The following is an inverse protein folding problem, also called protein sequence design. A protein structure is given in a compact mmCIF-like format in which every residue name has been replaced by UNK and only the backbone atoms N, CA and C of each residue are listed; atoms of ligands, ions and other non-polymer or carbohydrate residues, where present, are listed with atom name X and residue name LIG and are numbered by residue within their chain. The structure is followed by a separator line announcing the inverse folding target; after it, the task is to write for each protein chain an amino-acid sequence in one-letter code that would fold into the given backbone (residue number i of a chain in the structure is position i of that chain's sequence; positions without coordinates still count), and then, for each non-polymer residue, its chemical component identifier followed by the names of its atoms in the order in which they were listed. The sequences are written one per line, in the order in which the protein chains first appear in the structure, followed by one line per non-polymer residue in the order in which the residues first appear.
data_IF_555918628083
#
_entry.id   IF_555918628083
#
_cell.length_a   1.000
_cell.length_b   1.000
_cell.length_c   1.000
_cell.angle_alpha   90.00
_cell.angle_beta   90.00
_cell.angle_gamma   90.00
#
_symmetry.space_group_name_H-M   'P 1'
#
loop_
_entity.id
_entity.type
_entity.pdbx_description
1 polymer ?
#
# COMPACT_ATOMS: atom_id res chain seq x y z
N UNK A 1 -0.85 -6.22 -21.38
CA UNK A 1 -1.54 -5.54 -20.68
C UNK A 1 -0.52 -4.84 -19.84
N UNK A 2 -0.48 -3.51 -19.96
CA UNK A 2 0.30 -2.98 -19.37
C UNK A 2 0.52 -2.86 -17.50
N UNK A 3 1.20 -3.13 -17.03
CA UNK A 3 1.27 -2.79 -15.45
C UNK A 3 2.62 -2.15 -15.43
N UNK A 4 2.84 -0.73 -14.86
CA UNK A 4 4.02 -0.06 -14.79
C UNK A 4 4.11 -0.08 -12.89
N UNK A 5 6.25 -0.08 -12.70
CA UNK A 5 6.18 0.17 -11.29
C UNK A 5 6.84 1.75 -11.49
N UNK A 6 5.82 2.39 -10.90
CA UNK A 6 5.93 4.09 -10.97
C UNK A 6 5.58 5.01 -9.76
N UNK A 7 6.09 5.58 -9.41
CA UNK A 7 6.22 6.00 -7.78
C UNK A 7 6.00 5.33 -6.74
N UNK A 8 7.03 4.34 -6.58
CA UNK A 8 6.63 3.37 -5.85
C UNK A 8 5.52 2.06 -5.68
N UNK A 9 4.81 1.98 -6.74
CA UNK A 9 3.12 1.61 -6.96
C UNK A 9 3.59 0.95 -8.12
N UNK A 10 2.54 -0.16 -7.95
CA UNK A 10 1.83 -0.78 -9.36
C UNK A 10 1.05 0.06 -10.14
N UNK A 11 0.85 0.55 -11.20
CA UNK A 11 0.11 1.53 -11.88
C UNK A 11 -0.44 1.03 -13.60
N UNK A 12 -1.69 0.28 -13.19
CA UNK A 12 -2.68 0.64 -12.50
C UNK A 12 -2.71 -0.22 -11.43
N UNK A 13 -3.41 0.23 -10.98
CA UNK A 13 -3.34 -0.94 -9.17
C UNK A 13 -4.11 -2.31 -9.45
N UNK A 14 -5.44 -1.78 -9.70
CA UNK A 14 -5.73 -2.49 -10.23
C UNK A 14 -6.06 -3.13 -11.57
N UNK A 15 -6.40 -4.07 -12.32
CA UNK A 15 -6.38 -4.11 -14.31
C UNK A 15 -6.98 -5.83 -13.73
N UNK A 16 -7.85 -5.52 -14.73
CA UNK A 16 -8.70 -7.08 -15.27
C UNK A 16 -8.62 -7.29 -16.86
N UNK A 17 -8.06 -8.25 -16.92
CA UNK A 17 -7.60 -9.72 -17.76
C UNK A 17 -8.27 -11.06 -17.99
N UNK A 18 -8.36 -10.83 -19.77
CA UNK A 18 -8.79 -12.14 -19.98
C UNK A 18 -7.69 -13.51 -19.73
N UNK A 19 -8.16 -14.29 -19.60
CA UNK A 19 -6.71 -15.45 -19.45
C UNK A 19 -6.66 -15.75 -21.35
N UNK A 20 -5.29 -15.90 -21.07
CA UNK A 20 -4.00 -15.87 -22.41
C UNK A 20 -3.59 -14.80 -22.84
N UNK A 21 -4.05 -13.29 -22.44
CA UNK A 21 -3.84 -12.18 -22.70
C UNK A 21 -1.99 -12.17 -21.74
N UNK A 22 -1.31 -11.26 -22.21
CA UNK A 22 -0.12 -11.03 -21.82
C UNK A 22 0.01 -9.97 -20.89
N UNK A 23 0.68 -10.14 -19.92
CA UNK A 23 0.67 -8.90 -19.22
C UNK A 23 2.20 -8.51 -19.37
N UNK A 24 2.71 -7.57 -19.36
CA UNK A 24 3.18 -6.42 -19.50
C UNK A 24 4.09 -5.98 -18.17
N UNK A 25 4.93 -5.86 -17.69
CA UNK A 25 5.46 -5.17 -16.15
C UNK A 25 6.76 -4.09 -16.81
N UNK A 26 6.62 -2.77 -16.42
CA UNK A 26 7.62 -2.00 -16.83
C UNK A 26 8.33 -1.71 -15.35
N UNK A 27 9.33 -1.47 -15.45
CA UNK A 27 9.93 -0.41 -14.59
C UNK A 27 10.06 1.47 -14.64
N UNK A 28 9.43 2.51 -14.42
CA UNK A 28 9.67 3.58 -15.03
C UNK A 28 10.37 4.37 -13.71
N UNK A 29 10.48 3.60 -12.34
CA UNK A 29 11.54 4.37 -11.52
C UNK A 29 12.70 4.67 -11.58
N UNK A 30 13.67 4.86 -10.80
CA UNK A 30 14.71 5.12 -10.74
C UNK A 30 15.20 3.84 -9.56
N UNK A 31 14.74 3.14 -9.22
CA UNK A 31 14.61 2.72 -7.95
C UNK A 31 14.45 1.19 -8.59
N UNK A 32 15.07 -0.07 -8.15
CA UNK A 32 15.19 -1.75 -8.87
C UNK A 32 13.99 -1.94 -8.07
N UNK A 33 12.88 -2.79 -8.69
CA UNK A 33 11.57 -3.05 -8.34
C UNK A 33 11.56 -4.25 -8.43
N UNK A 34 10.55 -5.16 -7.97
CA UNK A 34 10.74 -6.95 -8.49
C UNK A 34 9.04 -6.98 -8.24
N UNK A 35 8.52 -7.52 -9.29
CA UNK A 35 7.24 -8.20 -9.73
C UNK A 35 7.39 -9.98 -8.88
N UNK A 36 6.37 -10.06 -7.57
CA UNK A 36 6.30 -11.17 -7.33
C UNK A 36 4.70 -11.59 -7.12
N UNK A 37 4.30 -12.91 -8.12
CA UNK A 37 3.08 -13.69 -8.30
C UNK A 37 3.55 -14.67 -7.20
N UNK A 38 2.72 -14.93 -6.37
CA UNK A 38 3.10 -16.10 -5.42
C UNK A 38 2.78 -17.24 -6.15
N UNK A 39 3.84 -18.27 -6.14
CA UNK A 39 3.83 -19.52 -6.83
C UNK A 39 4.21 -19.41 -7.94
N UNK A 40 3.99 -18.46 -8.99
CA UNK A 40 3.78 -18.30 -10.39
C UNK A 40 5.24 -17.41 -11.18
N UNK A 41 5.19 -16.43 -10.56
CA UNK A 41 6.28 -15.44 -10.82
C UNK A 41 7.54 -14.33 -9.69
N UNK A 42 8.40 -14.58 -9.82
CA UNK A 42 9.25 -13.65 -9.78
C UNK A 42 10.19 -12.78 -9.90
N UNK A 43 10.39 -11.60 -10.21
CA UNK A 43 11.44 -11.24 -11.60
C UNK A 43 12.11 -9.31 -11.02
N UNK A 44 13.10 -9.29 -10.68
CA UNK A 44 13.59 -8.28 -10.23
C UNK A 44 13.63 -7.59 -12.02
N UNK A 45 13.85 -6.40 -11.39
CA UNK A 45 13.65 -5.33 -12.85
C UNK A 45 14.48 -3.78 -12.48
N UNK A 46 15.13 -3.92 -12.90
CA UNK A 46 15.87 -2.01 -12.52
C UNK A 46 15.31 -1.13 -13.64
N UNK A 47 15.65 -0.22 -13.77
CA UNK A 47 15.18 1.19 -13.95
C UNK A 47 14.85 0.84 -15.76
N UNK A 48 14.18 1.10 -16.08
CA UNK A 48 13.70 0.94 -17.76
C UNK A 48 13.25 -0.99 -18.27
N UNK A 49 13.19 -1.07 -17.25
CA UNK A 49 13.50 -3.18 -17.66
C UNK A 49 11.94 -3.29 -17.66
N UNK A 50 11.92 -4.47 -18.56
CA UNK A 50 10.19 -4.73 -18.84
C UNK A 50 10.46 -6.12 -18.78
N UNK A 51 9.41 -6.83 -18.27
CA UNK A 51 9.27 -8.47 -18.20
C UNK A 51 7.83 -9.10 -18.68
N UNK A 52 7.21 -9.67 -20.18
CA UNK A 52 6.03 -10.53 -19.91
C UNK A 52 5.77 -11.95 -19.05
N UNK A 53 4.68 -11.74 -18.59
CA UNK A 53 3.99 -12.71 -18.11
C UNK A 53 2.39 -13.05 -18.61
N UNK A 54 2.42 -14.23 -18.65
CA UNK A 54 1.29 -14.86 -19.50
C UNK A 54 0.51 -15.75 -18.05
N UNK A 55 -0.60 -15.25 -17.68
CA UNK A 55 -1.83 -16.20 -16.42
C UNK A 55 -1.93 -17.70 -16.92
N UNK A 56 -1.51 -18.78 -16.11
CA UNK A 56 -1.94 -20.14 -16.67
C UNK A 56 -3.37 -20.47 -16.41
N UNK A 57 -4.04 -19.46 -15.21
CA UNK A 57 -5.48 -19.78 -14.64
C UNK A 57 -6.22 -18.69 -14.62
N UNK A 58 -7.44 -18.30 -14.46
CA UNK A 58 -8.27 -17.58 -13.57
C UNK A 58 -8.28 -17.44 -12.27
N UNK A 59 -8.02 -15.72 -12.04
CA UNK A 59 -8.32 -15.72 -10.28
C UNK A 59 -7.98 -14.42 -10.38
N UNK A 60 -7.72 -13.85 -8.47
CA UNK A 60 -6.63 -12.88 -8.33
C UNK A 60 -5.19 -13.17 -8.39
N UNK A 61 -4.59 -12.04 -9.48
CA UNK A 61 -3.38 -12.07 -8.64
C UNK A 61 -2.61 -11.63 -8.39
N UNK A 62 -2.03 -11.32 -6.77
CA UNK A 62 -1.50 -10.38 -6.57
C UNK A 62 -0.01 -9.86 -6.45
N UNK A 63 0.10 -9.09 -6.79
CA UNK A 63 1.46 -8.52 -7.11
C UNK A 63 1.90 -7.89 -5.66
N UNK A 64 3.16 -8.30 -5.89
CA UNK A 64 3.97 -7.51 -4.99
C UNK A 64 5.32 -7.31 -4.68
N UNK A 65 6.49 -6.14 -4.52
CA UNK A 65 7.27 -5.75 -4.53
C UNK A 65 7.81 -6.41 -3.04
N UNK A 66 9.09 -7.57 -3.33
CA UNK A 66 9.73 -8.16 -1.93
C UNK A 66 10.88 -6.99 -1.33
N UNK A 67 11.00 -5.98 -2.81
CA UNK A 67 12.45 -4.83 -2.14
C UNK A 67 11.51 -3.77 -1.16
N UNK A 68 10.33 -3.31 -1.85
CA UNK A 68 9.15 -2.33 -1.87
C UNK A 68 8.34 -3.01 -1.10
N UNK A 69 8.20 -3.15 0.59
CA UNK A 69 6.71 -3.64 1.20
C UNK A 69 5.56 -3.24 0.65
N UNK A 70 5.38 -2.21 1.15
CA UNK A 70 4.40 -1.35 0.51
C UNK A 70 3.67 -1.24 -1.08
N UNK A 71 4.87 -1.84 -1.89
CA UNK A 71 3.93 -1.95 -3.20
C UNK A 71 2.74 -3.00 -3.24
N UNK A 72 2.19 -2.94 -3.56
CA UNK A 72 0.97 -4.08 -3.76
C UNK A 72 0.00 -3.41 -4.73
N UNK A 73 -0.61 -4.63 -6.04
CA UNK A 73 -1.18 -4.35 -7.41
C UNK A 73 -2.20 -5.82 -7.67
N UNK A 74 -3.12 -5.66 -8.04
CA UNK A 74 -4.13 -6.44 -8.07
C UNK A 74 -4.54 -6.82 -9.71
N UNK A 75 -4.20 -8.10 -10.78
CA UNK A 75 -5.18 -8.70 -11.50
C UNK A 75 -5.89 -9.73 -11.53
N UNK A 76 -7.04 -8.99 -11.87
CA UNK A 76 -8.67 -10.11 -11.87
C UNK A 76 -8.13 -10.80 -13.35
N UNK A 77 -8.12 -11.97 -13.48
CA UNK A 77 -7.64 -12.80 -14.68
C UNK A 77 -9.29 -13.77 -14.66
N UNK A 78 -9.79 -13.40 -15.88
CA UNK A 78 -11.32 -14.08 -16.11
C UNK A 78 -11.25 -15.26 -17.15
N UNK A 79 -12.10 -16.20 -17.21
CA UNK A 79 -12.54 -17.32 -17.88
C UNK A 79 -13.10 -16.71 -19.34
N UNK A 80 -13.53 -15.60 -18.96
CA UNK A 80 -14.76 -15.15 -20.10
C UNK A 80 -13.88 -13.55 -20.52
N UNK A 81 -14.36 -13.54 -21.80
CA UNK A 81 -13.86 -12.04 -22.35
C UNK A 81 -14.65 -10.97 -21.71
N UNK A 82 -15.88 -10.78 -21.10
CA UNK A 82 -16.60 -10.15 -20.35
C UNK A 82 -15.98 -9.85 -19.04
N UNK A 83 -14.82 -9.37 -18.96
CA UNK A 83 -14.11 -8.44 -18.07
C UNK A 83 -13.56 -7.15 -17.71
N UNK A 84 -13.69 -6.21 -16.86
CA UNK A 84 -13.17 -4.88 -16.87
C UNK A 84 -13.13 -4.27 -15.72
N UNK A 85 -12.13 -3.07 -15.76
CA UNK A 85 -12.13 -2.49 -13.88
C UNK A 85 -13.65 -1.68 -14.58
N UNK A 86 -13.74 -1.62 -13.23
CA UNK A 86 -14.90 -0.34 -13.16
C UNK A 86 -14.12 1.30 -13.06
N UNK A 87 -14.80 2.31 -13.83
CA UNK A 87 -14.51 3.57 -13.15
C UNK A 87 -14.67 4.11 -12.25
N UNK A 88 -14.04 5.43 -11.95
CA UNK A 88 -14.19 5.91 -10.24
C UNK A 88 -15.26 6.55 -9.58
N UNK A 89 -16.63 5.65 -10.74
CA UNK A 89 -17.98 6.25 -10.17
C UNK A 89 -18.38 4.64 -9.75
N UNK A 90 -17.69 3.73 -10.17
CA UNK A 90 -18.55 2.07 -9.39
C UNK A 90 -18.89 2.18 -11.14
N UNK A 91 -19.21 2.61 -12.36
CA UNK A 91 -19.93 2.56 -13.45
C UNK A 91 -19.43 1.79 -14.41
N UNK A 92 -19.73 0.20 -15.02
CA UNK A 92 -19.34 -0.42 -16.18
C UNK A 92 -20.10 -0.68 -17.32
N UNK A 93 -19.57 -1.20 -18.25
CA UNK A 93 -20.75 -1.55 -19.38
C UNK A 93 -20.27 -3.07 -20.19
N UNK A 94 -20.91 -3.55 -20.52
CA UNK A 94 -20.54 -5.16 -21.32
C UNK A 94 -21.70 -4.63 -22.46
N UNK A 95 -20.73 -5.47 -23.83
CA UNK A 95 -21.34 -5.26 -25.27
C UNK A 95 -21.39 -6.45 -25.48
N UNK A 96 -22.39 -6.73 -26.15
CA UNK A 96 -22.18 -7.99 -27.19
C UNK A 96 -22.15 -9.36 -26.43
N UNK A 97 -22.92 -9.31 -25.06
CA UNK A 97 -23.15 -10.19 -24.28
C UNK A 97 -24.36 -11.19 -25.09
N UNK A 98 -24.30 -12.35 -25.76
CA UNK A 98 -25.12 -13.31 -25.70
C UNK A 98 -26.02 -13.56 -25.17
N UNK A 99 -27.37 -13.99 -25.26
CA UNK A 99 -28.64 -14.64 -24.55
C UNK A 99 -28.18 -15.84 -23.78
N UNK A 100 -28.72 -15.90 -22.28
CA UNK A 100 -28.00 -16.47 -21.13
C UNK A 100 -27.91 -16.48 -19.92
N UNK A 101 -27.38 -17.07 -19.29
CA UNK A 101 -27.51 -17.34 -17.26
C UNK A 101 -25.88 -16.86 -17.41
N UNK A 102 -25.92 -15.67 -16.34
CA UNK A 102 -24.42 -15.40 -16.23
C UNK A 102 -24.17 -15.57 -14.75
N UNK A 103 -22.74 -15.49 -14.08
CA UNK A 103 -22.69 -15.05 -12.87
C UNK A 103 -21.59 -13.54 -13.07
N UNK A 104 -22.15 -12.43 -12.48
CA UNK A 104 -21.37 -10.94 -12.49
C UNK A 104 -20.98 -11.48 -11.34
N UNK A 105 -19.20 -11.61 -11.12
CA UNK A 105 -18.09 -11.41 -10.17
C UNK A 105 -17.71 -10.37 -10.26
N UNK A 106 -18.09 -9.43 -8.72
CA UNK A 106 -16.98 -7.91 -8.67
C UNK A 106 -16.06 -8.43 -7.52
N UNK A 107 -15.30 -7.80 -7.65
CA UNK A 107 -14.18 -7.79 -7.18
C UNK A 107 -13.15 -6.22 -6.59
N UNK A 108 -13.37 -6.23 -5.07
CA UNK A 108 -12.59 -5.31 -4.57
C UNK A 108 -11.61 -5.92 -3.45
N UNK A 109 -10.38 -5.04 -3.71
CA UNK A 109 -9.20 -5.27 -2.43
C UNK A 109 -9.81 -5.77 -1.11
N UNK A 110 -10.31 -4.80 -0.66
CA UNK A 110 -11.25 -5.07 0.54
C UNK A 110 -12.52 -5.44 0.51
N UNK A 111 -12.84 -5.93 -0.40
CA UNK A 111 -14.84 -6.21 -0.25
C UNK A 111 -14.77 -7.71 -0.02
N UNK A 112 -15.63 -8.40 0.25
CA UNK A 112 -16.13 -9.48 0.51
C UNK A 112 -16.78 -9.82 -1.38
N UNK A 113 -15.84 -10.83 -2.10
CA UNK A 113 -16.85 -10.83 -3.40
C UNK A 113 -18.03 -11.28 -3.60
N UNK A 114 -18.28 -10.41 -4.34
CA UNK A 114 -19.78 -10.18 -4.85
C UNK A 114 -20.17 -10.99 -6.05
N UNK A 115 -21.07 -12.28 -5.68
CA UNK A 115 -21.59 -12.99 -6.85
C UNK A 115 -22.89 -12.84 -7.16
N UNK A 116 -23.54 -12.14 -8.39
CA UNK A 116 -24.88 -12.03 -8.54
C UNK A 116 -24.92 -12.58 -10.17
N UNK A 117 -26.09 -13.36 -10.00
CA UNK A 117 -27.03 -13.63 -11.16
C UNK A 117 -27.59 -12.59 -12.08
N UNK A 118 -27.14 -13.15 -13.50
CA UNK A 118 -27.82 -11.83 -14.41
C UNK A 118 -28.05 -13.16 -15.61
N UNK A 119 -29.38 -12.80 -16.30
CA UNK A 119 -30.07 -12.95 -17.34
C UNK A 119 -30.14 -12.25 -18.49
N UNK A 120 -29.59 -12.74 -19.45
CA UNK A 120 -29.65 -11.39 -20.72
C UNK A 120 -30.57 -12.48 -21.69
N UNK A 121 -31.63 -11.83 -22.00
CA UNK A 121 -32.30 -12.63 -22.92
C UNK A 121 -33.19 -11.09 -24.15
N UNK A 122 -32.72 -11.40 -25.17
CA UNK A 122 -32.79 -11.12 -26.30
C UNK A 122 -31.73 -9.36 -26.76
N UNK A 123 -32.05 -8.50 -27.70
CA UNK A 123 -31.33 -7.87 -27.69
C UNK A 123 -31.55 -6.69 -26.87
N UNK A 124 -31.78 -6.59 -25.33
CA UNK A 124 -32.32 -5.46 -24.37
C UNK A 124 -31.28 -5.27 -23.95
N UNK A 125 -30.93 -4.25 -23.35
CA UNK A 125 -29.78 -3.72 -22.71
C UNK A 125 -30.39 -3.83 -21.14
N UNK A 126 -29.74 -4.88 -20.25
CA UNK A 126 -29.80 -5.14 -18.99
C UNK A 126 -29.20 -4.37 -17.70
N UNK A 127 -29.70 -3.76 -17.50
CA UNK A 127 -29.35 -2.16 -16.17
C UNK A 127 -29.72 -2.94 -14.69
N UNK A 128 -28.64 -2.78 -14.11
CA UNK A 128 -28.56 -3.77 -13.06
C UNK A 128 -28.76 -2.70 -11.98
N UNK A 129 -29.40 -2.99 -10.90
CA UNK A 129 -29.71 -1.59 -9.65
C UNK A 129 -27.86 -1.88 -9.17
N UNK A 130 -27.94 -0.78 -8.14
CA UNK A 130 -26.55 -0.55 -7.70
C UNK A 130 -25.92 -2.17 -6.94
N UNK A 131 -24.72 -2.08 -7.34
CA UNK A 131 -24.35 -3.45 -6.31
C UNK A 131 -23.17 -3.31 -5.39
N UNK A 132 -23.67 -3.43 -4.10
CA UNK A 132 -22.47 -3.45 -2.91
C UNK A 132 -22.16 -4.10 -2.54
N UNK A 133 -20.94 -3.91 -2.30
CA UNK A 133 -19.75 -5.17 -2.03
C UNK A 133 -19.81 -4.55 -0.34
N UNK A 134 -20.03 -5.42 0.43
CA UNK A 134 -19.79 -5.56 1.82
C UNK A 134 -18.28 -5.66 2.22
N UNK A 135 -17.87 -5.19 2.82
CA UNK A 135 -16.34 -5.09 3.72
C UNK A 135 -16.51 -5.99 4.98
N UNK A 136 -16.29 -7.36 5.36
CA UNK A 136 -16.48 -7.85 6.53
C UNK A 136 -16.94 -6.93 8.05
N UNK A 137 -17.26 -6.93 8.61
CA UNK A 137 -17.48 -6.34 10.15
C UNK A 137 -15.78 -6.59 10.23
N UNK A 138 -15.23 -5.62 11.09
CA UNK A 138 -14.25 -5.67 11.47
C UNK A 138 -13.30 -5.21 10.50
N UNK A 139 -13.48 -5.52 9.05
CA UNK A 139 -12.51 -4.66 8.49
C UNK A 139 -13.24 -3.23 8.28
N UNK A 140 -11.92 -2.60 8.86
CA UNK A 140 -12.56 -1.03 7.87
C UNK A 140 -12.45 -0.49 6.70
N UNK A 141 -13.56 0.42 6.01
CA UNK A 141 -13.89 0.18 4.79
C UNK A 141 -12.58 1.58 4.52
N UNK A 142 -11.48 0.96 4.26
CA UNK A 142 -10.14 1.37 3.82
C UNK A 142 -11.03 2.35 2.50
N UNK A 143 -11.71 3.68 2.22
CA UNK A 143 -11.48 5.08 1.43
C UNK A 143 -9.79 4.64 0.81
N UNK A 144 -9.73 4.09 -0.37
CA UNK A 144 -8.45 3.21 -1.06
C UNK A 144 -7.30 3.85 0.09
N UNK A 145 -6.78 2.91 0.78
CA UNK A 145 -5.56 2.91 1.01
C UNK A 145 -4.60 3.82 0.85
N UNK A 146 -4.62 5.22 1.20
CA UNK A 146 -3.90 5.92 0.25
C UNK A 146 -2.87 6.55 1.82
N UNK A 147 -1.53 6.84 1.11
CA UNK A 147 -1.00 7.05 2.18
C UNK A 147 -0.56 8.03 1.27
N UNK A 148 -0.35 9.69 1.82
CA UNK A 148 0.44 10.61 1.07
C UNK A 148 1.42 10.60 1.59
N UNK A 149 2.80 10.73 0.89
CA UNK A 149 3.98 10.96 1.35
C UNK A 149 4.38 12.58 1.45
N UNK A 150 4.68 12.46 2.75
CA UNK A 150 5.59 13.90 3.33
C UNK A 150 6.90 13.94 3.06
N UNK A 151 7.10 14.71 1.63
CA UNK A 151 8.53 14.91 0.80
C UNK A 151 8.69 13.46 0.45
N UNK A 152 10.49 13.48 0.47
CA UNK A 152 11.54 12.36 -0.22
C UNK A 152 11.88 11.83 1.07
N UNK A 153 11.81 10.17 0.86
CA UNK A 153 12.65 9.42 1.98
C UNK A 153 13.95 10.21 2.46
N UNK A 154 14.32 9.76 3.51
CA UNK A 154 15.31 10.41 4.05
C UNK A 154 16.37 9.28 4.20
N UNK A 155 17.88 9.07 3.61
CA UNK A 155 18.74 8.25 4.32
C UNK A 155 19.80 8.67 5.02
N UNK A 156 19.88 8.32 6.08
CA UNK A 156 20.69 8.40 7.53
C UNK A 156 20.99 7.24 8.51
N UNK A 157 22.40 7.10 8.91
CA UNK A 157 22.66 6.06 9.64
C UNK A 157 22.09 4.63 9.32
N UNK A 158 22.85 4.39 8.16
CA UNK A 158 22.33 2.85 7.02
C UNK A 158 20.81 3.02 7.70
N UNK A 159 19.82 4.12 7.85
CA UNK A 159 18.38 3.79 7.73
C UNK A 159 17.52 4.51 6.53
N UNK A 160 16.52 4.23 5.97
CA UNK A 160 15.57 4.78 5.62
C UNK A 160 14.73 5.28 6.54
N UNK A 161 14.15 6.85 6.40
CA UNK A 161 13.11 7.27 7.00
C UNK A 161 12.13 7.64 5.96
N UNK A 162 11.11 7.13 5.76
CA UNK A 162 9.04 7.96 5.08
C UNK A 162 9.07 8.43 5.87
N UNK A 163 8.00 9.49 5.29
CA UNK A 163 7.10 9.84 5.98
C UNK A 163 6.03 9.97 5.24
N UNK A 164 4.34 9.42 5.85
CA UNK A 164 3.71 9.33 4.86
C UNK A 164 2.40 9.90 5.88
N UNK A 165 0.70 10.44 5.97
CA UNK A 165 -0.05 10.74 6.21
C UNK A 165 -0.93 10.12 5.44
N UNK A 166 -2.27 9.45 6.46
CA UNK A 166 -3.23 8.58 5.88
C UNK A 166 -4.59 9.27 6.77
N UNK A 167 -5.98 9.33 6.58
CA UNK A 167 -6.94 9.47 7.02
C UNK A 167 -7.19 8.80 8.62
N UNK A 168 -8.11 9.41 9.36
CA UNK A 168 -7.38 8.26 10.80
C UNK A 168 -8.14 7.11 11.00
N UNK A 169 -7.31 6.42 11.52
CA UNK A 169 -7.27 5.33 11.58
C UNK A 169 -7.97 4.73 13.30
N UNK A 170 -8.71 3.59 13.21
CA UNK A 170 -8.34 2.96 14.78
C UNK A 170 -7.74 2.04 14.98
N UNK A 171 -7.55 2.19 16.63
CA UNK A 171 -6.29 1.06 17.08
C UNK A 171 -6.88 0.68 18.38
N UNK A 172 -6.69 -1.02 18.39
CA UNK A 172 -6.98 -1.15 19.54
C UNK A 172 -6.55 -1.34 21.06
N UNK A 173 -7.59 -1.00 21.73
CA UNK A 173 -6.97 -0.33 23.41
C UNK A 173 -6.76 1.25 23.17
N UNK A 174 -6.41 1.93 22.14
CA UNK A 174 -6.99 3.12 22.21
C UNK A 174 -8.09 4.32 21.93
N UNK A 175 -8.52 4.96 22.47
CA UNK A 175 -9.43 5.68 22.39
C UNK A 175 -9.28 6.46 20.65
N UNK A 176 -10.29 6.07 19.97
CA UNK A 176 -10.59 6.72 18.48
C UNK A 176 -10.42 8.43 18.50
N UNK A 177 -9.10 8.66 17.75
CA UNK A 177 -9.11 9.95 17.20
C UNK A 177 -9.72 9.93 16.18
N UNK A 178 -10.89 10.34 15.84
CA UNK A 178 -11.99 11.23 14.90
C UNK A 178 -11.88 12.66 14.90
N UNK A 179 -11.80 12.80 13.35
CA UNK A 179 -12.42 14.19 13.27
C UNK A 179 -11.82 14.67 11.79
N UNK A 180 -12.58 15.69 11.00
CA UNK A 180 -12.52 15.38 9.88
C UNK A 180 -11.03 16.60 9.70
N UNK A 181 -10.36 16.86 10.72
CA UNK A 181 -9.14 17.93 10.74
C UNK A 181 -7.91 16.45 11.47
N UNK A 182 -8.43 15.54 11.85
CA UNK A 182 -7.40 14.53 12.08
C UNK A 182 -6.44 14.03 10.78
N UNK A 183 -5.51 14.03 10.86
CA UNK A 183 -4.87 12.84 9.63
C UNK A 183 -4.01 12.01 11.03
N UNK A 184 -3.39 10.66 10.57
CA UNK A 184 -2.86 9.83 11.03
C UNK A 184 -1.90 9.78 10.22
N UNK A 185 -0.26 10.02 11.09
CA UNK A 185 0.56 10.40 10.88
C UNK A 185 1.97 9.06 11.03
N UNK A 186 2.47 9.03 10.22
CA UNK A 186 3.47 7.72 9.87
C UNK A 186 4.75 7.70 9.68
N UNK A 187 5.70 7.28 10.24
CA UNK A 187 7.30 6.88 9.84
C UNK A 187 7.51 6.06 9.67
N UNK A 188 8.24 5.63 8.24
CA UNK A 188 8.65 3.93 8.05
C UNK A 188 10.05 4.27 8.28
N UNK A 189 10.55 3.70 8.99
CA UNK A 189 11.63 3.40 9.09
C UNK A 189 12.46 2.28 9.30
N UNK A 190 13.38 1.75 7.98
CA UNK A 190 13.73 0.57 7.38
C UNK A 190 15.20 0.56 7.70
N UNK A 191 16.18 -0.31 7.89
CA UNK A 191 17.25 -0.63 7.90
C UNK A 191 18.34 -0.67 6.17
N UNK A 192 18.78 -0.18 5.87
CA UNK A 192 19.39 0.07 4.93
C UNK A 192 20.63 -1.15 4.25
N UNK A 193 20.73 -1.72 3.34
CA UNK A 193 21.96 -2.14 2.67
C UNK A 193 23.53 -1.34 3.57
N UNK A 194 23.96 -2.34 4.39
CA UNK A 194 25.04 -1.63 4.99
C UNK A 194 25.23 -1.29 6.74
N UNK A 195 23.63 -1.55 7.02
CA UNK A 195 23.38 -1.25 8.45
C UNK A 195 24.58 -2.15 9.38
N UNK A 196 25.29 -1.62 10.16
CA UNK A 196 25.90 -2.42 11.44
C UNK A 196 25.76 -2.70 12.55
N UNK A 197 23.90 -2.60 12.71
CA UNK A 197 23.41 -2.88 14.35
C UNK A 197 22.79 -4.02 13.89
N UNK A 198 22.72 -5.07 12.91
CA UNK A 198 22.36 -6.41 12.67
C UNK A 198 20.91 -6.59 11.88
N UNK A 199 20.47 -5.01 11.32
CA UNK A 199 19.85 -5.22 10.86
C UNK A 199 19.28 -5.74 8.96
N UNK A 200 19.18 -6.26 9.02
CA UNK A 200 19.11 -7.01 7.38
C UNK A 200 18.15 -5.66 6.74
N UNK A 201 18.86 -5.74 5.35
CA UNK A 201 18.33 -4.64 4.34
C UNK A 201 16.98 -4.62 4.50
N UNK A 202 16.30 -3.28 4.57
CA UNK A 202 14.41 -3.16 4.17
C UNK A 202 13.93 -4.10 5.66
N UNK A 203 14.74 -4.40 6.80
CA UNK A 203 14.03 -5.01 7.82
C UNK A 203 13.42 -3.68 8.42
N UNK A 204 12.39 -3.75 8.92
CA UNK A 204 11.85 -2.55 9.93
C UNK A 204 12.57 -2.23 11.10
N UNK A 205 13.19 -1.15 11.67
CA UNK A 205 13.78 -1.06 12.94
C UNK A 205 13.53 -0.81 13.61
N UNK A 206 13.39 -1.41 14.98
CA UNK A 206 12.40 -1.65 15.93
C UNK A 206 12.74 -0.97 17.35
N UNK A 207 11.97 -0.25 18.12
CA UNK A 207 12.40 -0.15 19.69
C UNK A 207 12.82 1.32 19.74
N UNK A 208 12.80 2.11 18.30
CA UNK A 208 13.28 3.60 18.28
C UNK A 208 12.15 3.92 19.43
N UNK A 209 12.63 4.84 19.79
CA UNK A 209 12.01 6.33 20.27
C UNK A 209 11.76 7.62 19.66
N UNK A 210 10.47 7.97 18.75
CA UNK A 210 10.23 8.63 17.59
C UNK A 210 9.46 9.70 17.96
N UNK A 211 9.41 10.89 17.98
CA UNK A 211 9.10 12.14 18.69
C UNK A 211 8.76 12.86 17.28
N UNK A 212 7.78 13.54 17.12
CA UNK A 212 7.10 14.56 16.09
C UNK A 212 7.24 15.94 16.73
N UNK A 213 7.47 16.57 15.47
CA UNK A 213 6.88 18.36 15.45
C UNK A 213 6.71 18.19 13.93
N UNK A 214 5.59 19.27 14.49
CA UNK A 214 4.84 20.09 13.05
C UNK A 214 5.32 21.80 12.90
N UNK A 215 5.48 21.96 11.89
CA UNK A 215 6.01 23.62 12.30
C UNK A 215 5.78 24.43 11.07
N UNK A 216 4.97 25.39 11.15
CA UNK A 216 4.59 26.11 9.77
C UNK A 216 5.83 26.42 9.11
N UNK A 217 6.03 26.47 7.77
CA UNK A 217 6.95 26.84 7.20
C UNK A 217 7.46 28.33 7.18
N UNK A 218 6.50 29.56 7.54
CA UNK A 218 6.20 30.40 7.83
C UNK A 218 7.49 30.54 9.22
N UNK A 219 7.69 29.99 9.75
CA UNK A 219 8.00 30.20 11.07
C UNK A 219 6.93 30.15 12.59
N UNK A 220 7.83 30.05 13.66
CA UNK A 220 6.96 29.82 14.71
C UNK A 220 6.96 28.50 15.91
N UNK A 221 6.34 28.67 16.72
CA UNK A 221 6.40 27.62 17.63
C UNK A 221 5.44 26.39 16.58
N UNK A 222 5.89 25.28 17.36
CA UNK A 222 5.39 23.88 16.64
C UNK A 222 3.34 24.15 16.81
N UNK A 223 2.58 23.42 15.71
CA UNK A 223 1.55 23.47 16.03
C UNK A 223 0.57 22.42 16.95
N UNK A 224 1.81 21.62 16.85
CA UNK A 224 1.41 20.19 17.41
C UNK A 224 2.83 19.25 17.52
N UNK A 225 2.97 18.38 18.32
CA UNK A 225 4.13 17.62 19.24
C UNK A 225 3.93 16.39 19.92
N UNK A 226 4.84 15.77 19.54
CA UNK A 226 4.50 13.87 20.48
C UNK A 226 5.24 13.08 20.26
N UNK A 227 5.03 11.71 20.89
CA UNK A 227 5.62 10.72 20.36
C UNK A 227 4.50 9.50 19.94
N UNK A 228 5.41 9.32 18.84
CA UNK A 228 5.02 8.06 17.86
C UNK A 228 5.03 6.75 18.74
N UNK A 229 3.92 5.66 18.43
CA UNK A 229 3.85 4.23 19.02
C UNK A 229 4.56 3.51 17.91
N UNK A 230 5.11 2.56 18.29
CA UNK A 230 5.10 1.03 17.44
C UNK A 230 3.95 0.74 17.26
N UNK A 231 3.51 0.37 15.53
CA UNK A 231 2.26 0.00 15.52
C UNK A 231 2.23 -1.29 14.34
N UNK A 232 1.14 -1.67 14.27
CA UNK A 232 1.12 -2.50 12.65
C UNK A 232 -0.25 -2.51 12.08
N UNK A 233 -0.05 -2.40 10.71
CA UNK A 233 -1.01 -2.27 10.08
C UNK A 233 -0.89 -3.46 9.01
N UNK A 234 -1.84 -3.55 7.93
CA UNK A 234 -2.05 -4.16 6.87
C UNK A 234 -0.72 -5.09 6.11
N UNK A 235 -0.01 -3.35 5.96
CA UNK A 235 1.38 -3.19 5.09
C UNK A 235 2.85 -3.25 5.85
N UNK A 236 2.63 -3.25 7.19
CA UNK A 236 3.76 -4.11 8.37
C UNK A 236 3.68 -2.84 9.46
N UNK A 237 4.79 -3.36 10.24
CA UNK A 237 5.24 -2.02 11.09
C UNK A 237 5.87 -0.74 10.61
N UNK A 238 4.88 0.15 11.91
CA UNK A 238 5.42 1.41 11.71
C UNK A 238 5.56 2.42 13.01
N UNK A 239 5.96 3.46 13.24
CA UNK A 239 5.87 4.58 14.05
C UNK A 239 4.77 5.24 13.49
N UNK A 240 3.84 5.44 14.42
CA UNK A 240 2.06 6.56 14.21
C UNK A 240 2.01 6.89 15.22
N UNK A 241 1.31 8.68 15.19
CA UNK A 241 0.80 9.03 15.60
C UNK A 241 -0.67 9.76 14.82
N UNK A 242 -2.03 9.62 15.90
CA UNK A 242 -2.91 10.73 15.23
C UNK A 242 -2.89 12.13 15.62
N UNK A 243 -2.78 12.81 14.69
CA UNK A 243 -2.16 14.65 15.18
C UNK A 243 -3.77 15.33 14.47
N UNK A 244 -4.13 16.39 15.37
CA UNK A 244 -5.05 17.44 14.46
C UNK A 244 -4.50 18.78 13.74
N UNK A 245 -4.55 18.48 12.92
CA UNK A 245 -4.20 19.69 11.81
C UNK A 245 -5.17 20.83 11.57
N UNK A 246 -4.27 22.07 11.63
CA UNK A 246 -5.12 23.09 11.25
C UNK A 246 -5.36 23.18 9.61
N UNK A 247 -6.33 24.56 9.59
CA UNK A 247 -6.62 24.75 8.41
C UNK A 247 -5.06 24.43 7.07
N UNK A 248 -5.75 24.55 5.65
CA UNK A 248 -5.06 23.92 5.15
C UNK A 248 -3.70 25.14 4.58
N UNK A 249 -2.44 24.74 5.08
CA UNK A 249 -1.00 25.37 4.65
C UNK A 249 0.17 25.14 4.82
N UNK A 250 0.90 25.70 4.47
CA UNK A 250 2.47 25.02 4.23
C UNK A 250 3.58 23.97 5.67
N UNK A 251 3.63 23.18 6.17
CA UNK A 251 4.39 23.06 7.54
C UNK A 251 5.63 21.92 7.02
N UNK A 252 6.38 21.83 7.82
CA UNK A 252 7.56 21.01 8.22
C UNK A 252 7.82 20.38 9.27
N UNK A 253 7.39 19.32 8.98
CA UNK A 253 7.72 18.04 9.70
C UNK A 253 8.98 17.40 10.21
N UNK A 254 9.21 17.45 11.50
CA UNK A 254 10.55 16.77 11.94
C UNK A 254 10.44 15.99 12.94
N UNK A 255 11.22 14.78 12.59
CA UNK A 255 11.06 13.71 13.14
C UNK A 255 12.52 13.98 14.14
N UNK A 256 12.19 13.45 15.44
CA UNK A 256 14.01 13.07 16.21
C UNK A 256 13.78 11.70 16.41
N UNK A 257 14.60 11.29 15.96
CA UNK A 257 14.51 9.61 16.15
C UNK A 257 15.50 9.23 17.66
N UNK A 258 15.44 8.54 18.26
CA UNK A 258 16.51 7.38 19.35
C UNK A 258 16.62 6.38 19.11
N UNK A 259 17.93 5.78 19.25
CA UNK A 259 18.76 4.44 18.74
C UNK A 259 17.63 3.41 19.79
N UNK A 260 17.65 2.44 19.31
CA UNK A 260 16.76 1.08 19.55
C UNK A 260 17.28 0.98 21.41
N UNK A 261 18.39 1.01 21.66
CA UNK A 261 18.69 1.07 23.74
C UNK A 261 17.38 1.71 23.66
N UNK A 262 17.21 3.10 23.10
CA UNK A 262 16.39 4.10 23.66
C UNK A 262 14.70 3.27 24.25
N UNK A 263 14.23 2.80 23.41
CA UNK A 263 13.05 1.81 23.70
C UNK A 263 13.33 -0.17 24.38
N UNK A 264 14.49 0.00 24.78
CA UNK A 264 14.93 -0.83 25.38
C UNK A 264 15.39 -2.65 24.69
N UNK A 265 15.77 -1.79 23.56
CA UNK A 265 16.91 -3.20 22.72
C UNK A 265 18.18 -3.09 23.29
N UNK A 266 18.55 -4.32 23.74
CA UNK A 266 20.23 -4.48 23.98
C UNK A 266 20.56 -5.18 22.39
N UNK A 267 22.15 -3.85 22.40
CA UNK A 267 22.90 -4.93 21.74
C UNK A 267 23.80 -5.73 21.91
N UNK A 268 24.05 -6.68 21.48
CA UNK A 268 25.72 -7.44 21.66
C UNK A 268 26.89 -7.05 21.51
N UNK A 269 27.56 -6.98 21.99
CA UNK A 269 29.02 -5.93 22.25
C UNK A 269 30.24 -6.93 22.49
N UNK A 270 29.94 -8.54 22.13
CA UNK A 270 31.50 -9.21 22.49
C UNK A 270 31.72 -9.70 20.99
N UNK A 271 33.31 -10.20 21.24
CA UNK A 271 34.05 -9.79 19.69
C UNK A 271 33.19 -11.20 18.74
N UNK A 272 33.01 -11.75 19.13
CA UNK A 272 32.03 -12.97 18.79
C UNK A 272 30.85 -12.68 17.85
N UNK A 273 29.73 -12.38 18.79
CA UNK A 273 28.71 -12.10 18.44
C UNK A 273 28.01 -10.39 18.30
N UNK A 274 29.11 -9.80 18.54
CA UNK A 274 28.63 -8.20 18.76
C UNK A 274 28.21 -7.42 17.26
N UNK A 275 27.07 -6.55 17.76
CA UNK A 275 27.39 -5.67 16.41
C UNK A 275 27.86 -3.98 16.47
N UNK A 276 28.01 -3.41 16.06
CA UNK A 276 28.98 -2.00 16.10
C UNK A 276 28.28 -1.30 16.38
N UNK A 277 28.32 -0.33 17.75
CA UNK A 277 27.44 1.15 18.43
C UNK A 277 26.79 1.82 17.27
#
# INVERSE_FOLDING_TARGET
MLIDQRGLQFAPRVRAMTLGQTLRFTNQDAETHNVHIENDFNQSMSPGQAHDFVPSRPGVLRLLCDIHSHMRGFVVVSASPWVRTCSRTGSFRFEGVPDGRYALNVWHEMGTQLRHEVVVEGDRSVRLEPLTLTVPEGSVPVAGFREYPIGEPRLRNAMQVAAVWLPPVGMEGMGEALGSDVIHLEADIRATEGNRNGFAKDEFVPYLKVAFSIVPTSGGPPIDQGEMMPMVARDGLHYGSSVTMPRAGSFRLIYRIQPPSSGGLGRRSDPVTGVAP
#
